data_IF_369235136909
#
_entry.id   IF_369235136909
#
_cell.length_a   1.000
_cell.length_b   1.000
_cell.length_c   1.000
_cell.angle_alpha   90.00
_cell.angle_beta   90.00
_cell.angle_gamma   90.00
#
_symmetry.space_group_name_H-M   'P 1'
#
loop_
_entity.id
_entity.type
_entity.pdbx_description
1 polymer ?
#
# COMPACT_ATOMS: atom_id res chain seq x y z
N UNK A 1 -7.72 2.72 9.75
CA UNK A 1 -9.17 3.88 10.44
C UNK A 1 -8.47 5.05 10.73
N UNK A 2 -7.30 5.85 9.81
CA UNK A 2 -7.06 6.87 10.39
C UNK A 2 -7.27 8.46 10.50
N UNK A 3 -8.94 8.52 10.73
CA UNK A 3 -9.91 8.92 11.21
C UNK A 3 -9.12 9.58 12.63
N UNK A 4 -9.09 10.62 12.65
CA UNK A 4 -8.44 11.41 14.40
C UNK A 4 -6.32 11.53 14.20
N UNK A 5 -5.92 11.32 13.57
CA UNK A 5 -4.47 11.44 13.14
C UNK A 5 -4.07 12.64 12.60
N UNK A 6 -2.84 13.22 12.54
CA UNK A 6 -2.29 14.61 12.52
C UNK A 6 -2.07 14.30 10.46
N UNK A 7 -2.30 15.21 9.84
CA UNK A 7 -2.93 15.22 8.59
C UNK A 7 -1.71 14.95 8.00
N UNK A 8 -0.36 14.97 8.32
CA UNK A 8 0.84 14.19 8.00
C UNK A 8 1.51 13.25 8.39
N UNK A 9 0.80 12.15 9.37
CA UNK A 9 1.26 11.36 9.67
C UNK A 9 0.07 9.79 9.19
N UNK A 10 -0.70 10.08 8.55
CA UNK A 10 -1.63 9.48 8.13
C UNK A 10 -1.23 8.83 7.14
N UNK A 11 -0.75 9.29 6.08
CA UNK A 11 -0.12 8.80 4.81
C UNK A 11 0.66 7.26 5.15
N UNK A 12 1.67 7.39 6.33
CA UNK A 12 2.42 6.41 6.72
C UNK A 12 1.63 5.14 7.80
N UNK A 13 0.49 5.59 8.53
CA UNK A 13 0.22 4.54 9.10
C UNK A 13 -1.46 4.03 7.90
N UNK A 14 -1.60 4.84 6.99
CA UNK A 14 -2.30 4.19 6.20
C UNK A 14 -1.74 2.87 5.29
N UNK A 15 -0.63 3.32 4.56
CA UNK A 15 0.49 2.50 4.39
C UNK A 15 0.70 1.69 4.61
N UNK A 16 1.52 1.57 6.12
CA UNK A 16 1.89 0.67 7.13
C UNK A 16 0.35 -0.64 7.15
N UNK A 17 -0.50 0.32 8.02
CA UNK A 17 -1.70 -0.56 7.79
C UNK A 17 -2.34 -2.08 6.69
N UNK A 18 -2.43 -1.31 5.27
CA UNK A 18 -2.29 -1.61 4.07
C UNK A 18 -1.36 -2.84 3.95
N UNK A 19 -0.31 -2.74 4.18
CA UNK A 19 1.14 -3.65 3.85
C UNK A 19 0.45 -4.83 5.00
N UNK A 20 0.09 -5.04 6.23
CA UNK A 20 0.15 -5.77 7.01
C UNK A 20 -0.96 -6.86 6.94
N UNK A 21 -2.41 -5.48 6.37
CA UNK A 21 -3.33 -6.54 5.77
C UNK A 21 -3.50 -7.02 4.55
N UNK A 22 -2.39 -6.95 3.37
CA UNK A 22 -2.48 -7.54 2.38
C UNK A 22 -1.64 -8.66 2.75
N UNK A 23 -0.59 -8.48 3.27
CA UNK A 23 0.09 -10.10 3.75
C UNK A 23 -0.62 -10.99 4.78
N UNK A 24 -1.58 -10.62 5.56
CA UNK A 24 -3.03 -11.15 6.16
C UNK A 24 -4.11 -11.89 5.14
N UNK A 25 -3.97 -11.10 3.81
CA UNK A 25 -4.42 -12.45 2.86
C UNK A 25 -5.66 -11.13 2.75
N UNK A 26 -5.59 -9.67 2.51
CA UNK A 26 -6.72 -9.00 2.32
C UNK A 26 -6.43 -8.76 0.57
N UNK A 27 -7.04 -8.78 0.05
CA UNK A 27 -7.67 -9.04 -1.74
C UNK A 27 -8.36 -7.38 -2.22
N UNK A 28 -8.98 -6.54 -1.39
CA UNK A 28 -9.12 -5.30 -1.81
C UNK A 28 -9.39 -4.42 -0.51
N UNK A 29 -9.27 -3.08 -1.06
CA UNK A 29 -9.36 -2.11 -0.02
C UNK A 29 -9.92 -1.02 -0.67
N UNK A 30 -10.71 -0.07 0.50
CA UNK A 30 -11.33 1.63 -0.67
C UNK A 30 -9.80 2.37 0.38
N UNK A 31 -8.70 2.92 -0.14
CA UNK A 31 -7.85 3.33 -0.42
C UNK A 31 -7.73 5.18 -1.02
N UNK A 32 -6.71 6.38 -0.71
CA UNK A 32 -6.41 7.02 -1.13
C UNK A 32 -5.67 6.98 -2.68
N UNK A 33 -6.11 7.21 -3.91
CA UNK A 33 -4.78 6.79 -4.85
C UNK A 33 -4.25 7.80 -5.19
N UNK A 34 -4.39 9.20 -4.70
CA UNK A 34 -3.83 10.81 -4.94
C UNK A 34 -2.35 10.13 -3.86
N UNK A 35 -2.17 9.20 -3.03
CA UNK A 35 -1.36 9.15 -2.05
C UNK A 35 0.00 8.16 -2.90
N UNK A 36 1.28 8.71 -3.51
CA UNK A 36 1.70 8.14 -3.93
C UNK A 36 2.55 6.81 -2.90
N UNK A 37 2.92 7.66 -1.89
CA UNK A 37 3.61 6.36 -0.96
C UNK A 37 2.85 5.39 -0.53
N UNK A 38 1.11 5.32 -0.71
CA UNK A 38 0.31 4.14 -0.09
C UNK A 38 0.21 3.27 -1.55
N UNK A 39 0.14 4.20 -2.26
CA UNK A 39 0.18 2.94 -3.82
C UNK A 39 1.54 2.37 -4.34
N UNK A 40 3.02 2.89 -3.89
CA UNK A 40 3.84 2.31 -3.90
C UNK A 40 3.76 1.21 -3.27
N UNK A 41 3.67 1.54 -1.80
CA UNK A 41 3.50 0.36 -0.93
C UNK A 41 2.47 -0.79 -1.21
N UNK A 42 1.44 -0.64 -2.05
CA UNK A 42 0.61 -1.78 -2.27
C UNK A 42 1.03 -2.15 -3.27
N UNK A 43 1.89 -1.74 -4.64
CA UNK A 43 2.66 -2.13 -5.52
C UNK A 43 3.81 -3.31 -4.80
N UNK A 44 4.60 -2.64 -3.73
CA UNK A 44 5.74 -3.39 -3.77
C UNK A 44 5.01 -4.71 -2.79
N UNK A 45 4.23 -5.04 -1.90
CA UNK A 45 3.43 -5.69 -1.16
C UNK A 45 2.73 -6.84 -1.94
N UNK A 46 2.75 -6.10 -3.38
CA UNK A 46 2.42 -7.55 -4.31
C UNK A 46 3.73 -8.00 -5.30
N UNK A 47 4.59 -7.52 -4.99
CA UNK A 47 6.04 -7.96 -6.09
C UNK A 47 6.63 -9.30 -4.66
N UNK A 48 6.28 -8.61 -3.36
CA UNK A 48 6.65 -9.55 -2.15
C UNK A 48 6.01 -10.84 -2.18
N UNK A 49 4.76 -10.66 -2.43
CA UNK A 49 3.66 -11.53 -2.20
C UNK A 49 3.74 -12.76 -3.43
N UNK A 50 5.08 -12.14 -4.54
CA UNK A 50 4.93 -13.28 -6.14
C UNK A 50 3.49 -13.03 -7.16
N UNK A 51 2.91 -12.03 -6.78
CA UNK A 51 1.56 -11.54 -7.24
C UNK A 51 2.39 -11.25 -8.63
N UNK A 52 3.46 -10.18 -9.21
CA UNK A 52 3.72 -9.62 -10.06
C UNK A 52 5.23 -10.66 -10.84
N UNK A 53 5.66 -11.01 -11.84
CA UNK A 53 6.59 -11.42 -11.66
C UNK A 53 7.93 -10.84 -12.15
N UNK A 54 8.15 -9.05 -12.37
CA UNK A 54 8.66 -8.11 -12.58
C UNK A 54 9.24 -7.30 -11.51
N UNK A 55 9.86 -6.90 -11.02
CA UNK A 55 10.11 -6.36 -9.88
C UNK A 55 11.43 -5.21 -10.06
N UNK A 56 11.40 -5.02 -11.52
CA UNK A 56 12.44 -3.79 -11.68
C UNK A 56 11.53 -2.53 -11.83
N UNK A 57 10.49 -2.61 -12.73
CA UNK A 57 9.57 -1.51 -13.19
C UNK A 57 8.42 -1.88 -12.92
N UNK A 58 7.94 -2.16 -11.62
CA UNK A 58 6.40 -2.56 -11.08
C UNK A 58 6.07 -0.76 -10.37
N UNK A 59 6.70 -0.03 -10.12
CA UNK A 59 6.37 1.56 -9.72
C UNK A 59 6.00 2.35 -11.05
N UNK A 60 6.49 2.17 -12.32
CA UNK A 60 6.18 3.07 -13.41
C UNK A 60 4.24 2.53 -14.40
N UNK A 61 4.48 0.91 -14.11
CA UNK A 61 2.99 0.40 -14.84
C UNK A 61 1.73 0.81 -13.78
#
# INVERSE_FOLDING_TARGET
NSNGMPKHIRPIMDSAMVAMAMMQGLTSAIVNPNDLRLMETIKSCDVIKNNTLYADSYLEL
#
